data_IF_005318855508
#
_entry.id   IF_005318855508
#
_cell.length_a   1.000
_cell.length_b   1.000
_cell.length_c   1.000
_cell.angle_alpha   90.00
_cell.angle_beta   90.00
_cell.angle_gamma   90.00
#
_symmetry.space_group_name_H-M   'P 1'
#
loop_
_entity.id
_entity.type
_entity.pdbx_description
1 polymer ?
#
# COMPACT_ATOMS: atom_id res chain seq x y z
N UNK A 1 -12.13 13.65 24.44
CA UNK A 1 -12.93 14.94 24.08
C UNK A 1 -12.62 14.26 22.06
N UNK A 2 -14.17 14.07 21.52
CA UNK A 2 -14.29 13.64 20.23
C UNK A 2 -13.16 14.56 19.28
N UNK A 3 -12.56 14.00 18.22
CA UNK A 3 -11.76 14.74 17.42
C UNK A 3 -12.79 15.89 16.49
N UNK A 4 -11.49 17.00 16.19
CA UNK A 4 -12.21 17.85 15.83
C UNK A 4 -12.30 18.15 14.52
N UNK A 5 -11.78 16.79 13.66
CA UNK A 5 -11.94 16.99 12.14
C UNK A 5 -11.40 15.46 11.70
N UNK A 6 -11.36 14.98 11.11
CA UNK A 6 -10.92 13.51 10.41
C UNK A 6 -9.64 13.95 9.77
N UNK A 7 -8.64 12.77 9.79
CA UNK A 7 -7.32 13.34 9.82
C UNK A 7 -6.81 12.74 8.09
N UNK A 8 -6.52 13.79 7.58
CA UNK A 8 -5.85 13.86 6.31
C UNK A 8 -4.28 14.23 6.32
N UNK A 9 -3.44 14.46 4.97
CA UNK A 9 -2.50 14.28 4.85
C UNK A 9 -1.92 15.99 5.14
N UNK A 10 -2.77 16.85 5.18
CA UNK A 10 -2.49 18.40 5.59
C UNK A 10 -2.71 18.21 7.48
N UNK A 11 -3.29 17.70 8.00
CA UNK A 11 -3.07 17.44 9.44
C UNK A 11 -2.06 16.73 9.65
N UNK A 12 -1.36 15.50 8.84
CA UNK A 12 -0.34 15.12 9.05
C UNK A 12 0.86 16.01 8.46
N UNK A 13 0.54 17.03 8.28
CA UNK A 13 1.51 17.87 7.53
C UNK A 13 1.72 19.12 8.75
N UNK A 14 0.85 19.57 8.61
CA UNK A 14 1.05 20.43 10.14
C UNK A 14 1.58 19.90 11.68
N UNK A 15 1.27 19.27 11.79
CA UNK A 15 1.49 17.63 12.92
C UNK A 15 2.96 17.29 13.21
N UNK A 16 3.77 17.22 11.40
CA UNK A 16 5.02 17.34 11.50
C UNK A 16 5.98 18.30 11.69
N UNK A 17 5.71 19.45 11.84
CA UNK A 17 6.19 20.92 12.03
C UNK A 17 6.41 21.02 13.50
N UNK A 18 5.17 20.37 14.20
CA UNK A 18 5.59 20.61 15.75
C UNK A 18 5.62 19.43 16.30
N UNK A 19 5.95 18.07 16.25
CA UNK A 19 5.52 17.29 16.54
C UNK A 19 6.40 16.96 17.76
N UNK A 20 7.14 15.77 18.28
CA UNK A 20 8.12 15.76 19.25
C UNK A 20 8.99 15.38 18.38
N UNK A 21 10.45 15.83 18.63
CA UNK A 21 11.57 15.41 17.85
C UNK A 21 12.02 14.18 18.28
N UNK A 22 12.90 13.17 17.41
CA UNK A 22 13.59 11.83 17.45
C UNK A 22 14.31 11.66 16.50
N UNK A 23 15.55 10.83 16.75
CA UNK A 23 16.43 10.91 15.90
C UNK A 23 16.09 9.32 15.31
N UNK A 24 15.96 8.52 13.97
CA UNK A 24 16.10 7.85 13.54
C UNK A 24 16.01 6.46 14.33
N UNK A 25 17.51 6.70 15.30
CA UNK A 25 17.99 5.79 15.25
C UNK A 25 17.43 5.31 17.02
N UNK A 26 16.91 6.40 17.50
CA UNK A 26 16.05 6.42 18.62
C UNK A 26 14.59 5.73 18.18
N UNK A 27 14.23 6.15 17.14
CA UNK A 27 12.52 5.40 16.48
C UNK A 27 13.24 4.10 16.07
N UNK A 28 13.91 3.52 15.63
CA UNK A 28 14.31 2.26 14.77
C UNK A 28 15.10 1.22 15.84
N UNK A 29 15.66 1.62 16.59
CA UNK A 29 16.69 0.84 17.59
C UNK A 29 15.69 0.95 19.28
N UNK A 30 15.13 1.81 19.53
CA UNK A 30 14.58 2.17 20.33
C UNK A 30 12.76 2.05 20.62
N UNK A 31 12.38 2.56 19.94
CA UNK A 31 10.76 3.28 19.96
C UNK A 31 10.18 1.96 19.77
N UNK A 32 10.36 1.47 18.17
CA UNK A 32 9.67 0.28 17.45
C UNK A 32 10.27 -0.68 17.98
N UNK A 33 11.01 -1.00 18.81
CA UNK A 33 11.40 -2.59 18.89
C UNK A 33 10.69 -3.05 20.47
N UNK A 34 10.77 -1.67 21.28
CA UNK A 34 10.68 -1.54 22.74
C UNK A 34 9.07 -1.84 22.76
N UNK A 35 8.59 -1.14 21.91
CA UNK A 35 7.09 -1.13 21.78
C UNK A 35 6.32 -2.14 21.09
N UNK A 36 6.55 -2.65 20.70
CA UNK A 36 6.30 -4.13 19.76
C UNK A 36 6.61 -5.45 20.72
N UNK A 37 7.83 -5.41 21.26
CA UNK A 37 8.11 -6.01 22.53
C UNK A 37 6.85 -6.27 23.55
N UNK A 38 6.65 -4.94 24.34
CA UNK A 38 5.83 -4.62 25.35
C UNK A 38 4.27 -4.94 24.78
N UNK A 39 4.03 -4.68 23.72
CA UNK A 39 2.96 -5.26 23.41
C UNK A 39 2.14 -6.39 22.66
N UNK A 40 3.35 -7.49 22.30
CA UNK A 40 3.51 -8.65 22.16
C UNK A 40 3.29 -9.52 23.84
N UNK A 41 4.15 -8.79 24.56
CA UNK A 41 3.96 -9.61 26.19
C UNK A 41 2.55 -8.84 26.67
N UNK A 42 1.94 -8.21 26.58
CA UNK A 42 0.89 -7.08 27.12
C UNK A 42 -0.12 -8.22 27.02
N UNK A 43 -0.38 -8.30 25.73
CA UNK A 43 -1.27 -9.43 24.98
C UNK A 43 -1.62 -10.78 24.93
N UNK A 44 0.10 -11.24 25.24
CA UNK A 44 0.27 -12.16 25.11
C UNK A 44 0.13 -13.12 23.68
N UNK A 45 0.77 -12.44 22.97
CA UNK A 45 0.51 -12.85 21.68
C UNK A 45 1.75 -14.07 20.86
N UNK A 46 1.03 -15.48 20.56
CA UNK A 46 1.55 -16.46 20.34
C UNK A 46 0.82 -17.12 18.95
N UNK A 47 1.00 -16.86 17.90
CA UNK A 47 0.44 -17.83 16.67
C UNK A 47 1.02 -19.02 16.53
N UNK A 48 1.10 -20.08 17.65
CA UNK A 48 1.33 -21.51 17.23
C UNK A 48 1.94 -22.11 16.06
N UNK A 49 2.39 -21.43 15.15
CA UNK A 49 2.76 -21.87 14.05
C UNK A 49 1.53 -21.83 13.12
N UNK A 50 0.32 -21.32 12.96
CA UNK A 50 -0.38 -21.06 12.04
C UNK A 50 -0.29 -19.66 11.24
N UNK A 51 -0.31 -19.81 9.89
CA UNK A 51 -0.45 -19.03 8.69
C UNK A 51 -1.79 -18.30 9.24
N UNK A 52 -2.58 -19.12 9.31
CA UNK A 52 -4.43 -18.40 9.04
C UNK A 52 -4.45 -18.22 10.64
N UNK A 53 -4.69 -17.54 11.32
CA UNK A 53 -4.98 -17.82 12.95
C UNK A 53 -6.60 -18.47 12.53
N UNK A 54 -6.94 -19.28 13.53
CA UNK A 54 -8.07 -19.50 14.03
C UNK A 54 -8.78 -19.01 15.40
N UNK A 55 -8.00 -18.50 16.11
CA UNK A 55 -8.60 -18.04 17.42
C UNK A 55 -9.19 -16.83 17.49
N UNK A 56 -10.13 -16.31 17.54
CA UNK A 56 -10.47 -15.39 17.24
C UNK A 56 -10.31 -14.23 18.41
N UNK A 57 -10.21 -14.84 19.70
CA UNK A 57 -9.78 -13.96 21.15
C UNK A 57 -8.23 -13.64 20.71
N UNK A 58 -7.17 -14.42 20.05
CA UNK A 58 -6.10 -13.91 19.14
C UNK A 58 -5.70 -13.09 18.22
N UNK A 59 -6.84 -13.18 17.22
CA UNK A 59 -7.25 -11.79 16.33
C UNK A 59 -7.58 -10.88 16.75
N UNK A 60 -8.71 -10.60 17.72
CA UNK A 60 -8.79 -9.38 18.57
C UNK A 60 -7.72 -8.45 19.65
N UNK A 61 -7.16 -9.48 20.08
CA UNK A 61 -5.66 -9.53 20.72
C UNK A 61 -4.57 -8.34 20.04
N UNK A 62 -4.25 -9.33 19.02
CA UNK A 62 -3.87 -8.65 17.67
C UNK A 62 -4.12 -7.34 17.30
N UNK A 63 -5.18 -7.29 17.05
CA UNK A 63 -6.01 -5.98 16.72
C UNK A 63 -6.06 -5.01 17.18
N UNK A 64 -6.28 -4.72 18.64
CA UNK A 64 -5.81 -4.35 19.98
C UNK A 64 -4.80 -3.91 19.96
N UNK A 65 -3.11 -4.68 20.04
CA UNK A 65 -2.07 -4.71 20.15
C UNK A 65 -1.60 -4.03 18.74
N UNK A 66 -1.87 -4.15 17.59
CA UNK A 66 -1.78 -2.84 16.29
C UNK A 66 -2.37 -1.86 16.41
N UNK A 67 -3.35 -1.50 17.14
CA UNK A 67 -4.34 -0.34 17.48
C UNK A 67 -3.48 0.70 18.78
N UNK A 68 -2.89 -0.26 19.66
CA UNK A 68 -2.07 0.66 20.44
C UNK A 68 -0.95 0.78 20.19
N UNK A 69 -0.08 0.06 19.45
CA UNK A 69 0.97 0.53 18.51
C UNK A 69 1.33 1.72 17.73
N UNK A 70 -0.02 1.67 16.86
CA UNK A 70 -0.40 3.36 16.06
C UNK A 70 -0.06 4.70 17.30
N UNK A 71 -1.36 3.88 17.92
CA UNK A 71 -1.60 5.13 19.00
C UNK A 71 -0.43 5.32 19.78
N UNK A 72 0.15 4.39 20.16
CA UNK A 72 1.11 4.72 21.74
C UNK A 72 2.22 5.48 20.98
N UNK A 73 3.11 4.81 19.30
CA UNK A 73 4.17 5.25 19.04
C UNK A 73 3.99 6.16 17.60
N UNK A 74 2.66 6.38 17.08
CA UNK A 74 2.53 7.74 16.13
C UNK A 74 3.63 7.01 15.35
N UNK A 75 3.65 7.99 14.08
CA UNK A 75 4.39 8.28 13.00
C UNK A 75 5.45 9.12 12.90
N UNK A 76 7.01 8.51 12.03
CA UNK A 76 8.22 9.25 12.21
C UNK A 76 8.06 9.65 10.71
N UNK A 77 8.59 11.05 10.74
CA UNK A 77 8.73 12.23 9.87
C UNK A 77 10.07 12.30 9.42
N UNK A 78 10.46 11.37 8.47
CA UNK A 78 12.34 11.88 8.38
C UNK A 78 12.61 12.89 7.99
N UNK A 79 12.13 13.38 6.70
CA UNK A 79 12.32 14.86 6.63
C UNK A 79 12.41 15.99 7.86
N UNK A 80 11.63 15.85 8.59
CA UNK A 80 11.28 16.67 10.27
C UNK A 80 12.32 16.05 10.97
N UNK A 81 12.53 15.19 11.43
CA UNK A 81 13.02 14.26 12.24
C UNK A 81 12.03 14.61 13.36
N UNK A 82 10.71 14.31 13.23
CA UNK A 82 9.78 14.20 13.88
C UNK A 82 8.57 13.30 14.22
N UNK A 83 7.95 13.22 15.36
CA UNK A 83 6.84 11.94 15.26
C UNK A 83 5.50 12.85 15.10
N UNK A 84 4.47 12.58 14.49
CA UNK A 84 3.56 12.26 13.98
C UNK A 84 2.34 11.57 15.10
N UNK A 85 1.69 12.35 16.14
CA UNK A 85 0.85 11.65 17.08
C UNK A 85 -0.70 11.86 16.47
N UNK A 86 -1.39 10.32 17.08
CA UNK A 86 -2.83 10.45 16.76
C UNK A 86 -3.53 10.28 18.23
N UNK A 87 -4.84 10.74 18.11
CA UNK A 87 -6.16 10.27 19.13
C UNK A 87 -6.50 9.00 18.65
N UNK A 88 -7.01 8.26 20.26
CA UNK A 88 -7.77 7.23 19.44
C UNK A 88 -9.08 7.45 18.66
N UNK A 89 -9.85 8.42 19.21
CA UNK A 89 -10.67 8.67 18.64
C UNK A 89 -11.02 9.37 17.10
N UNK A 90 -9.13 9.97 16.59
CA UNK A 90 -9.02 10.01 15.21
C UNK A 90 -8.67 8.59 14.41
N UNK A 91 -8.14 7.71 15.19
CA UNK A 91 -7.75 6.68 14.45
C UNK A 91 -9.02 5.66 14.36
N UNK A 92 -10.19 5.59 15.01
CA UNK A 92 -11.33 5.05 15.15
C UNK A 92 -11.88 5.96 14.02
N UNK A 93 -11.88 7.14 13.73
CA UNK A 93 -12.85 8.26 12.85
C UNK A 93 -12.56 7.31 11.06
N UNK A 94 -11.41 7.02 11.03
CA UNK A 94 -10.28 6.06 9.90
C UNK A 94 -10.84 4.78 9.93
N UNK A 95 -11.05 4.33 10.48
CA UNK A 95 -11.20 2.49 10.75
C UNK A 95 -12.68 2.81 10.46
N UNK A 96 -13.48 3.14 10.92
CA UNK A 96 -15.17 3.45 10.92
C UNK A 96 -15.61 3.92 9.56
N UNK A 97 -15.24 4.44 8.90
CA UNK A 97 -15.60 5.49 7.65
C UNK A 97 -15.01 4.39 6.22
N UNK A 98 -14.20 4.01 6.03
CA UNK A 98 -13.28 3.29 5.49
C UNK A 98 -13.82 2.99 3.39
N UNK A 99 -13.72 3.09 2.49
CA UNK A 99 -13.78 2.59 1.41
C UNK A 99 -14.20 1.35 1.27
N UNK A 100 -15.30 1.23 1.16
CA UNK A 100 -16.07 -0.48 1.29
C UNK A 100 -16.05 -1.09 -0.18
N UNK A 101 -15.94 -0.25 -1.29
CA UNK A 101 -15.77 -1.52 -2.92
C UNK A 101 -15.15 0.00 -3.60
N UNK A 102 -14.94 -0.47 -4.73
CA UNK A 102 -14.72 0.70 -5.82
C UNK A 102 -14.35 -0.44 -7.31
N UNK A 103 -14.57 -0.03 -8.07
CA UNK A 103 -14.22 -0.68 -9.56
C UNK A 103 -12.32 -0.30 -10.17
N UNK A 104 -11.92 -1.31 -10.35
CA UNK A 104 -10.40 -1.25 -11.68
C UNK A 104 -10.83 -1.32 -12.70
N UNK A 105 -10.02 -0.71 -13.80
CA UNK A 105 -10.35 -0.52 -14.75
C UNK A 105 -11.91 0.15 -15.73
N UNK A 106 -12.13 -0.16 -16.62
CA UNK A 106 -13.17 0.40 -17.48
C UNK A 106 -13.65 -0.45 -18.35
N UNK A 107 -15.09 -0.28 -19.06
CA UNK A 107 -15.47 -0.84 -19.82
C UNK A 107 -15.50 -2.84 -19.79
N UNK A 108 -15.64 -3.62 -20.42
CA UNK A 108 -15.82 -5.25 -20.46
C UNK A 108 -14.67 -5.78 -19.50
N UNK A 109 -13.57 -5.11 -19.65
CA UNK A 109 -12.17 -5.05 -18.63
C UNK A 109 -12.37 -4.59 -17.27
N UNK A 110 -13.59 -4.03 -16.90
CA UNK A 110 -13.60 -3.66 -15.69
C UNK A 110 -13.75 -4.85 -14.77
N UNK A 111 -13.45 -4.27 -13.16
CA UNK A 111 -13.30 -5.80 -11.91
C UNK A 111 -13.79 -4.74 -10.90
N UNK A 112 -14.59 -5.10 -10.13
CA UNK A 112 -14.86 -4.60 -8.89
C UNK A 112 -14.60 -5.42 -7.71
N UNK A 113 -13.65 -4.60 -7.08
CA UNK A 113 -12.99 -4.82 -6.04
C UNK A 113 -13.90 -5.15 -4.72
N UNK A 114 -14.15 -5.95 -3.85
CA UNK A 114 -14.95 -5.92 -2.45
C UNK A 114 -14.27 -6.93 -1.67
N UNK A 115 -14.90 -6.20 0.20
CA UNK A 115 -14.11 -7.03 0.91
C UNK A 115 -14.10 -8.57 1.12
N UNK A 116 -13.08 -9.71 0.77
CA UNK A 116 -13.58 -11.38 1.25
C UNK A 116 -13.36 -11.63 2.98
N UNK A 117 -13.52 -12.28 2.71
CA UNK A 117 -13.36 -13.24 4.66
C UNK A 117 -12.20 -13.90 4.50
N UNK A 118 -12.53 -14.66 6.09
CA UNK A 118 -11.54 -15.86 6.07
C UNK A 118 -12.17 -16.67 5.12
N UNK A 119 -11.72 -17.57 4.52
CA UNK A 119 -12.44 -18.86 3.59
C UNK A 119 -13.76 -18.46 3.12
N UNK A 120 -13.29 -17.18 1.99
CA UNK A 120 -14.04 -16.29 1.12
C UNK A 120 -14.25 -17.43 0.39
N UNK A 121 -15.39 -18.08 -0.40
CA UNK A 121 -15.35 -19.14 -1.73
C UNK A 121 -14.74 -18.37 -2.87
N UNK A 122 -14.94 -16.81 -3.23
CA UNK A 122 -14.55 -16.01 -4.63
C UNK A 122 -13.36 -15.96 -4.16
N UNK A 123 -12.62 -15.96 -5.50
CA UNK A 123 -11.72 -15.84 -5.97
C UNK A 123 -10.99 -14.39 -5.42
N UNK A 124 -9.44 -13.86 -4.87
CA UNK A 124 -9.09 -12.71 -5.17
C UNK A 124 -9.27 -11.66 -6.30
N UNK A 125 -9.38 -10.71 -6.24
CA UNK A 125 -8.29 -9.82 -7.97
C UNK A 125 -7.15 -10.23 -8.06
N UNK A 126 -6.94 -10.83 -9.11
CA UNK A 126 -5.42 -11.05 -9.41
C UNK A 126 -4.70 -9.93 -10.30
N UNK A 127 -4.39 -9.07 -9.50
CA UNK A 127 -3.48 -8.04 -10.01
C UNK A 127 -1.70 -8.48 -10.42
N UNK A 128 -1.39 -8.94 -11.59
CA UNK A 128 -0.11 -9.61 -12.54
C UNK A 128 0.42 -8.42 -13.10
N UNK A 129 1.94 -8.79 -13.08
CA UNK A 129 2.81 -8.08 -13.69
C UNK A 129 4.30 -8.00 -12.64
N UNK A 130 4.91 -7.11 -13.57
CA UNK A 130 6.51 -7.32 -13.19
C UNK A 130 6.33 -7.00 -11.56
N UNK A 131 5.62 -6.28 -11.50
CA UNK A 131 5.40 -6.17 -9.62
C UNK A 131 6.61 -4.89 -9.44
N UNK A 132 6.87 -3.98 -10.24
CA UNK A 132 8.13 -2.95 -9.31
C UNK A 132 9.37 -3.36 -9.89
N UNK A 133 9.64 -4.52 -10.64
CA UNK A 133 10.60 -4.98 -11.49
C UNK A 133 11.29 -4.37 -12.51
N UNK A 134 12.68 -3.97 -12.60
CA UNK A 134 13.31 -3.03 -13.78
C UNK A 134 12.84 -4.29 -14.92
N UNK A 135 12.50 -3.40 -16.14
CA UNK A 135 12.35 -3.87 -17.28
C UNK A 135 12.87 -3.13 -18.17
N UNK A 136 13.97 -3.63 -19.20
CA UNK A 136 14.24 -3.03 -19.92
C UNK A 136 13.02 -2.69 -21.38
N UNK A 137 13.73 -1.74 -22.04
CA UNK A 137 12.44 -0.19 -22.37
C UNK A 137 11.83 -1.79 -24.09
N UNK A 138 13.39 -1.82 -24.23
CA UNK A 138 12.37 -2.58 -26.14
C UNK A 138 11.60 -3.96 -25.42
N UNK A 139 11.67 -4.50 -24.29
CA UNK A 139 10.48 -4.93 -23.94
C UNK A 139 9.45 -4.92 -23.18
N UNK A 140 9.41 -3.69 -22.57
CA UNK A 140 8.29 -3.15 -21.53
C UNK A 140 6.93 -3.80 -22.10
N UNK A 141 6.60 -3.27 -23.25
CA UNK A 141 5.21 -3.65 -23.55
C UNK A 141 5.30 -5.06 -24.10
N UNK A 142 5.60 -6.09 -24.59
CA UNK A 142 6.05 -7.72 -24.69
C UNK A 142 5.47 -7.81 -23.42
N UNK A 143 6.23 -7.71 -22.27
CA UNK A 143 6.47 -8.11 -20.66
C UNK A 143 5.21 -7.73 -20.32
N UNK A 144 4.73 -6.85 -20.36
CA UNK A 144 3.15 -6.50 -19.88
C UNK A 144 2.07 -7.18 -20.45
N UNK A 145 2.22 -7.21 -22.28
CA UNK A 145 0.98 -7.43 -22.61
C UNK A 145 0.66 -9.43 -22.22
N UNK A 146 2.41 -10.28 -21.67
CA UNK A 146 1.83 -11.41 -21.51
C UNK A 146 1.20 -11.74 -20.26
N UNK A 147 1.14 -10.75 -19.55
CA UNK A 147 0.16 -11.22 -18.36
C UNK A 147 -1.17 -10.55 -18.65
N UNK A 148 -1.39 -9.57 -19.22
CA UNK A 148 -2.84 -9.21 -20.32
C UNK A 148 -3.47 -10.37 -20.83
N UNK A 149 -2.93 -11.40 -21.45
CA UNK A 149 -3.31 -12.75 -22.38
C UNK A 149 -3.48 -13.58 -21.46
N UNK A 150 -2.96 -13.73 -20.04
CA UNK A 150 -3.28 -14.91 -19.14
C UNK A 150 -4.69 -14.38 -18.73
N UNK A 151 -5.79 -14.70 -18.79
CA UNK A 151 -7.69 -14.99 -18.43
C UNK A 151 -7.56 -14.30 -16.80
N UNK A 152 -6.48 -15.37 -16.68
CA UNK A 152 -6.54 -15.33 -15.10
C UNK A 152 -6.19 -13.90 -14.41
N UNK A 153 -5.65 -13.21 -15.24
CA UNK A 153 -4.74 -11.42 -14.59
C UNK A 153 -6.06 -10.66 -14.60
N UNK A 154 -7.04 -10.05 -13.86
CA UNK A 154 -7.60 -9.01 -13.33
C UNK A 154 -7.14 -7.72 -14.28
N UNK A 155 -5.61 -7.51 -13.76
CA UNK A 155 -5.30 -6.12 -13.65
C UNK A 155 -3.69 -5.85 -13.73
N UNK A 156 -2.88 -4.85 -14.21
CA UNK A 156 -1.73 -5.26 -14.25
C UNK A 156 -1.18 -4.68 -12.88
N UNK A 157 0.19 -4.81 -12.30
CA UNK A 157 1.27 -4.03 -11.52
C UNK A 157 2.15 -3.40 -12.68
N UNK A 158 2.37 -2.36 -12.97
CA UNK A 158 3.49 -1.97 -13.43
C UNK A 158 4.70 -2.30 -12.97
N UNK A 159 5.69 -2.31 -13.90
CA UNK A 159 7.16 -2.86 -13.78
C UNK A 159 7.80 -1.42 -14.14
N UNK A 160 9.16 -1.08 -13.60
CA UNK A 160 9.43 0.08 -13.84
C UNK A 160 10.53 -0.32 -14.90
N UNK A 161 10.39 1.23 -16.29
CA UNK A 161 11.30 1.16 -17.29
C UNK A 161 12.74 1.20 -16.79
N UNK A 162 13.87 0.50 -17.35
CA UNK A 162 14.78 1.12 -16.64
C UNK A 162 15.75 2.42 -17.76
N UNK A 163 14.98 2.17 -18.91
CA UNK A 163 14.91 4.03 -19.89
C UNK A 163 13.83 4.16 -20.18
N UNK A 164 13.93 5.02 -20.54
CA UNK A 164 13.12 5.74 -21.86
C UNK A 164 13.43 6.58 -22.62
N UNK A 165 13.08 6.50 -24.06
CA UNK A 165 14.44 7.25 -25.22
C UNK A 165 15.69 6.92 -24.62
N UNK A 166 16.07 5.75 -24.60
CA UNK A 166 17.29 5.26 -24.23
C UNK A 166 18.18 5.91 -23.09
N UNK A 167 17.40 6.51 -22.38
CA UNK A 167 18.04 7.48 -20.92
C UNK A 167 17.12 7.20 -19.67
N UNK A 168 18.37 6.88 -18.32
CA UNK A 168 17.76 6.37 -17.06
C UNK A 168 16.79 7.18 -16.72
N UNK A 169 15.40 7.15 -16.33
CA UNK A 169 14.82 8.02 -15.76
C UNK A 169 15.36 8.43 -14.70
N UNK A 170 16.41 8.87 -13.81
CA UNK A 170 17.01 9.86 -12.80
C UNK A 170 15.75 10.45 -12.52
N UNK A 171 15.47 10.66 -10.89
CA UNK A 171 14.18 11.21 -10.20
C UNK A 171 14.85 12.83 -10.99
N UNK A 172 13.85 13.79 -10.41
CA UNK A 172 13.75 15.53 -10.48
C UNK A 172 14.30 15.77 -12.07
N UNK A 173 14.03 14.62 -12.98
CA UNK A 173 14.74 15.36 -14.36
C UNK A 173 13.72 14.96 -15.30
N UNK A 174 13.27 15.56 -16.49
CA UNK A 174 12.52 15.86 -17.49
C UNK A 174 12.30 13.88 -18.17
N UNK A 175 13.67 13.64 -18.17
CA UNK A 175 12.96 11.68 -18.15
C UNK A 175 12.15 10.89 -17.28
N UNK A 176 12.37 11.24 -15.77
CA UNK A 176 11.52 11.08 -14.88
C UNK A 176 9.82 10.87 -15.15
N UNK A 177 9.60 12.31 -15.60
CA UNK A 177 8.22 12.91 -15.99
C UNK A 177 7.47 12.05 -17.13
N UNK A 178 9.12 12.11 -18.14
CA UNK A 178 8.78 11.52 -19.17
C UNK A 178 8.04 9.92 -19.08
N UNK A 179 9.40 9.34 -17.98
CA UNK A 179 8.51 7.58 -17.88
C UNK A 179 7.41 7.48 -17.15
N UNK A 180 6.85 8.55 -16.15
CA UNK A 180 5.94 8.22 -15.81
C UNK A 180 4.64 8.67 -16.43
N UNK A 181 4.80 8.92 -17.60
CA UNK A 181 3.39 8.95 -18.04
C UNK A 181 3.65 8.13 -19.38
N UNK A 182 4.90 7.65 -19.94
CA UNK A 182 5.22 6.95 -20.69
C UNK A 182 4.86 5.42 -20.33
N UNK A 183 5.04 5.08 -19.34
CA UNK A 183 4.88 3.69 -18.14
C UNK A 183 3.46 2.89 -18.39
N UNK A 184 2.35 3.89 -18.13
CA UNK A 184 1.01 3.24 -18.28
C UNK A 184 0.53 3.65 -19.94
N UNK A 185 0.76 4.34 -20.51
CA UNK A 185 0.49 4.39 -21.66
C UNK A 185 0.75 3.10 -22.69
N UNK A 186 2.46 2.87 -22.18
CA UNK A 186 2.89 1.67 -23.35
C UNK A 186 1.99 0.11 -22.18
N UNK A 187 1.78 0.38 -21.09
CA UNK A 187 0.70 -0.73 -20.47
C UNK A 187 -0.67 -0.71 -20.92
N UNK A 188 -0.82 0.31 -21.33
CA UNK A 188 -2.17 -0.16 -21.84
C UNK A 188 -2.31 -0.16 -23.03
N UNK A 189 -1.30 0.07 -24.33
CA UNK A 189 -1.26 -0.18 -25.21
C UNK A 189 -0.92 -1.55 -25.67
N UNK A 190 -0.04 -2.00 -24.30
CA UNK A 190 -0.21 -3.61 -24.19
C UNK A 190 -1.37 -4.83 -24.12
N UNK A 191 -2.67 -3.78 -22.96
CA UNK A 191 -3.44 -4.78 -22.83
C UNK A 191 -4.37 -4.46 -24.03
N UNK A 192 -4.50 -3.21 -24.85
CA UNK A 192 -5.11 -3.09 -26.00
C UNK A 192 -5.05 -4.43 -26.66
N UNK A 193 -3.43 -4.70 -27.08
CA UNK A 193 -3.14 -5.54 -27.94
C UNK A 193 -3.28 -6.84 -27.48
N UNK A 194 -3.43 -7.17 -26.36
CA UNK A 194 -4.03 -7.95 -25.51
C UNK A 194 -5.72 -8.30 -25.58
N UNK A 195 -6.49 -7.66 -26.59
CA UNK A 195 -7.36 -7.41 -26.56
C UNK A 195 -8.61 -7.17 -25.32
N UNK A 196 -8.14 -6.49 -24.24
CA UNK A 196 -8.42 -5.74 -23.00
C UNK A 196 -8.33 -4.77 -22.67
N UNK A 197 -8.54 -3.72 -23.52
CA UNK A 197 -7.78 -2.18 -23.46
C UNK A 197 -8.07 -1.43 -22.20
N UNK A 198 -9.57 -2.36 -21.28
CA UNK A 198 -10.07 -1.80 -20.14
C UNK A 198 -9.63 -2.09 -19.14
N UNK A 199 -8.68 -3.07 -18.72
CA UNK A 199 -8.07 -3.47 -17.67
C UNK A 199 -7.23 -2.13 -17.00
N UNK A 200 -7.75 -2.33 -15.74
CA UNK A 200 -6.62 -1.86 -14.61
C UNK A 200 -5.46 -1.90 -14.75
N UNK A 201 -4.75 -0.59 -14.06
CA UNK A 201 -3.09 -0.38 -13.74
C UNK A 201 -3.25 0.49 -12.21
#
# INVERSE_FOLDING_TARGET
MAYTKSVDCYEFYDRSKTGEKCSQDDWDLMRIPMKAMELKQKYKLDFKGEFVPTNADMTEKLFWAGFDMLLECGIFVTDQQRVVKYTADEIWDAISNPQYEFQLGSGRDAVQVRKRKVADKRGPVIQGGPTGSPVSEEVFMPIHMSYALEKEVDTIVNGVMTSVRGKPPVPKTPYEILSAKTETRLIKQATALAGRPGMGV
#
